data_IF_239686181692
#
_entry.id   IF_239686181692
#
_cell.length_a   1.000
_cell.length_b   1.000
_cell.length_c   1.000
_cell.angle_alpha   90.00
_cell.angle_beta   90.00
_cell.angle_gamma   90.00
#
_symmetry.space_group_name_H-M   'P 1'
#
loop_
_entity.id
_entity.type
_entity.pdbx_description
1 polymer ?
#
# COMPACT_ATOMS: atom_id res chain seq x y z
N UNK A 1 -41.78 5.03 62.40
CA UNK A 1 -40.20 4.87 61.66
C UNK A 1 -40.23 5.75 60.46
N UNK A 2 -39.90 6.43 60.05
CA UNK A 2 -39.56 7.42 58.82
C UNK A 2 -39.46 6.43 58.32
N UNK A 3 -40.14 6.15 57.14
CA UNK A 3 -39.50 5.43 55.75
C UNK A 3 -38.55 6.33 54.63
N UNK A 4 -37.64 5.60 54.37
CA UNK A 4 -36.59 6.26 53.66
C UNK A 4 -36.84 6.21 52.09
N UNK A 5 -36.74 6.83 51.73
CA UNK A 5 -37.47 7.34 50.60
C UNK A 5 -36.60 5.91 49.27
N UNK A 6 -37.70 5.61 48.74
CA UNK A 6 -37.66 4.11 47.30
C UNK A 6 -36.51 4.45 46.38
N UNK A 7 -35.60 5.41 46.61
CA UNK A 7 -34.68 5.62 45.42
C UNK A 7 -33.24 6.38 45.72
N UNK A 8 -32.89 5.64 46.48
CA UNK A 8 -31.15 5.67 47.01
C UNK A 8 -30.92 4.86 45.70
N UNK A 9 -29.81 5.80 44.95
CA UNK A 9 -29.28 5.75 43.98
C UNK A 9 -27.92 6.02 44.27
N UNK A 10 -26.49 5.00 44.44
CA UNK A 10 -25.75 5.40 44.91
C UNK A 10 -24.68 6.06 43.65
N UNK A 11 -24.28 7.20 44.38
CA UNK A 11 -23.44 8.53 43.64
C UNK A 11 -22.14 7.36 42.64
N UNK A 12 -21.58 6.66 43.22
CA UNK A 12 -20.70 5.39 42.31
C UNK A 12 -21.16 4.97 40.89
N UNK A 13 -22.67 4.84 41.03
CA UNK A 13 -23.44 4.46 40.20
C UNK A 13 -24.07 5.62 39.20
N UNK A 14 -24.19 6.26 39.66
CA UNK A 14 -24.31 7.50 38.67
C UNK A 14 -22.61 8.40 37.80
N UNK A 15 -21.55 7.95 38.72
CA UNK A 15 -20.33 8.23 37.65
C UNK A 15 -19.92 6.91 37.00
N UNK A 16 -20.43 5.72 37.27
CA UNK A 16 -19.69 4.65 35.85
C UNK A 16 -20.92 5.13 35.20
N UNK A 17 -22.45 5.54 35.06
CA UNK A 17 -22.97 5.72 34.11
C UNK A 17 -22.90 6.53 33.17
N UNK A 18 -22.05 7.75 34.00
CA UNK A 18 -22.16 8.88 33.17
C UNK A 18 -20.71 8.92 32.09
N UNK A 19 -19.95 8.22 31.86
CA UNK A 19 -18.70 7.81 30.69
C UNK A 19 -19.27 7.04 30.29
N UNK A 20 -20.65 6.05 30.16
CA UNK A 20 -20.39 4.95 28.87
C UNK A 20 -22.20 5.58 28.41
N UNK A 21 -21.51 6.14 27.22
CA UNK A 21 -22.95 6.07 26.02
C UNK A 21 -23.63 4.73 25.76
N UNK A 22 -25.05 4.85 26.07
CA UNK A 22 -25.96 3.21 25.72
C UNK A 22 -25.59 2.72 24.05
N UNK A 23 -25.35 4.26 23.46
CA UNK A 23 -25.04 3.55 21.96
C UNK A 23 -23.88 4.12 21.70
N UNK A 24 -23.47 3.17 20.46
CA UNK A 24 -21.75 3.42 20.26
C UNK A 24 -22.09 4.43 18.91
N UNK A 25 -21.24 5.30 19.01
CA UNK A 25 -21.40 6.59 18.00
C UNK A 25 -19.76 6.30 17.14
N UNK A 26 -19.17 5.60 17.48
CA UNK A 26 -17.78 5.04 16.69
C UNK A 26 -17.48 4.89 15.35
N UNK A 27 -16.79 5.68 14.93
CA UNK A 27 -16.88 5.21 13.03
C UNK A 27 -16.36 3.88 12.42
N UNK A 28 -15.01 3.69 13.59
CA UNK A 28 -13.97 2.80 13.64
C UNK A 28 -13.94 1.71 14.47
N UNK A 29 -15.10 1.21 14.74
CA UNK A 29 -15.25 -0.01 16.10
C UNK A 29 -14.33 -1.26 16.12
N UNK A 30 -13.80 -0.78 17.56
CA UNK A 30 -13.17 -1.62 17.99
C UNK A 30 -13.58 -2.86 19.11
N UNK A 31 -13.94 -4.08 18.29
CA UNK A 31 -14.39 -5.17 19.53
C UNK A 31 -14.19 -6.40 20.19
N UNK A 32 -14.51 -6.10 21.61
CA UNK A 32 -13.91 -7.01 21.94
C UNK A 32 -15.17 -7.80 22.65
N UNK A 33 -15.32 -9.17 22.28
CA UNK A 33 -16.05 -10.35 22.62
C UNK A 33 -15.77 -11.20 24.27
N UNK A 34 -16.76 -10.65 25.34
CA UNK A 34 -16.67 -11.41 26.29
C UNK A 34 -17.15 -12.65 26.00
N UNK A 35 -16.89 -13.73 25.77
CA UNK A 35 -17.42 -15.28 25.66
C UNK A 35 -18.57 -15.87 27.02
N UNK A 36 -17.68 -15.15 28.05
CA UNK A 36 -18.42 -15.71 29.05
C UNK A 36 -19.77 -15.02 29.31
N UNK A 37 -19.90 -13.52 29.40
CA UNK A 37 -21.63 -12.77 29.28
C UNK A 37 -21.98 -12.83 27.84
N UNK A 38 -21.44 -13.35 26.77
CA UNK A 38 -21.81 -13.34 25.65
C UNK A 38 -22.43 -11.77 25.38
N UNK A 39 -21.38 -10.68 24.95
CA UNK A 39 -21.35 -9.42 25.26
C UNK A 39 -20.63 -8.79 24.01
N UNK A 40 -20.59 -8.07 23.27
CA UNK A 40 -20.27 -7.31 22.12
C UNK A 40 -19.81 -6.29 23.08
N UNK A 41 -18.55 -5.62 23.14
CA UNK A 41 -18.51 -4.10 23.95
C UNK A 41 -17.43 -3.46 22.60
N UNK A 42 -17.32 -2.10 22.56
CA UNK A 42 -16.67 -1.03 21.87
C UNK A 42 -15.43 -1.01 23.06
N UNK A 43 -14.12 -1.31 22.16
CA UNK A 43 -13.31 -0.95 23.33
C UNK A 43 -12.59 0.39 22.90
N UNK A 44 -12.94 1.29 22.06
CA UNK A 44 -12.87 2.76 22.25
C UNK A 44 -13.97 3.67 22.97
N UNK A 45 -15.33 3.21 23.26
CA UNK A 45 -16.03 3.46 23.74
C UNK A 45 -16.57 2.82 24.97
N UNK A 46 -16.41 2.14 25.08
CA UNK A 46 -17.01 1.12 26.20
C UNK A 46 -18.77 0.72 26.29
N UNK A 47 -19.68 0.95 25.34
CA UNK A 47 -20.45 1.26 24.95
C UNK A 47 -20.70 -1.04 24.56
N UNK A 48 -21.57 -1.15 25.26
CA UNK A 48 -21.95 -2.53 24.51
C UNK A 48 -22.72 -2.43 23.20
N UNK A 49 -22.23 -2.93 22.05
CA UNK A 49 -22.53 -3.09 20.93
C UNK A 49 -23.55 -4.17 20.36
N UNK A 50 -24.66 -4.51 20.12
CA UNK A 50 -25.35 -5.61 19.24
C UNK A 50 -24.57 -6.39 19.15
N UNK A 51 -24.48 -8.03 19.02
CA UNK A 51 -23.97 -8.65 18.55
C UNK A 51 -24.20 -8.95 16.89
N UNK A 52 -25.43 -8.59 16.17
CA UNK A 52 -25.66 -8.67 14.93
C UNK A 52 -25.01 -7.43 14.28
N UNK A 53 -25.04 -6.16 14.79
CA UNK A 53 -24.01 -5.24 14.12
C UNK A 53 -22.89 -5.07 14.08
N UNK A 54 -22.06 -6.04 15.25
CA UNK A 54 -21.27 -6.36 15.00
C UNK A 54 -20.25 -7.43 14.42
N UNK A 55 -21.34 -8.18 13.43
CA UNK A 55 -20.92 -8.92 12.72
C UNK A 55 -20.70 -8.64 11.27
N UNK A 56 -22.29 -7.12 11.17
CA UNK A 56 -22.02 -7.05 10.19
C UNK A 56 -20.71 -6.03 9.78
N UNK A 57 -20.78 -5.18 10.87
CA UNK A 57 -19.58 -4.41 10.75
C UNK A 57 -18.21 -5.03 10.49
N UNK A 58 -18.03 -6.30 11.03
CA UNK A 58 -16.84 -7.03 10.60
C UNK A 58 -16.39 -7.31 9.56
N UNK A 59 -17.91 -8.30 9.25
CA UNK A 59 -17.94 -8.91 7.74
C UNK A 59 -17.41 -7.96 6.65
N UNK A 60 -18.30 -6.45 6.64
CA UNK A 60 -17.89 -5.16 5.45
C UNK A 60 -16.93 -5.19 5.45
N UNK A 61 -15.91 -4.96 6.79
CA UNK A 61 -14.51 -4.92 6.82
C UNK A 61 -13.74 -5.62 6.19
N UNK A 62 -14.08 -7.11 6.59
CA UNK A 62 -13.44 -8.21 5.70
C UNK A 62 -13.65 -8.10 3.95
N UNK A 63 -14.43 -8.23 3.52
CA UNK A 63 -14.80 -8.03 2.22
C UNK A 63 -13.89 -7.13 1.59
N UNK A 64 -13.92 -5.71 2.23
CA UNK A 64 -13.04 -4.26 1.59
C UNK A 64 -12.25 -4.99 1.90
N UNK A 65 -11.50 -5.47 3.16
CA UNK A 65 -9.86 -6.11 3.01
C UNK A 65 -9.59 -6.91 2.22
N UNK A 66 -10.28 -7.71 1.76
CA UNK A 66 -10.11 -9.03 0.91
C UNK A 66 -9.78 -8.18 -0.63
N UNK A 67 -10.57 -7.17 -0.91
CA UNK A 67 -10.62 -6.87 -2.23
C UNK A 67 -9.79 -6.08 -2.75
N UNK A 68 -9.03 -5.30 -1.36
CA UNK A 68 -7.50 -4.55 -1.35
C UNK A 68 -6.30 -5.54 -1.73
N UNK A 69 -6.38 -6.72 -1.03
CA UNK A 69 -5.55 -7.72 -0.92
C UNK A 69 -5.46 -8.31 -2.54
N UNK A 70 -6.53 -8.93 -3.25
CA UNK A 70 -7.01 -9.23 -4.28
C UNK A 70 -6.15 -8.47 -5.59
N UNK A 71 -6.60 -7.20 -5.35
CA UNK A 71 -5.96 -6.35 -5.91
C UNK A 71 -4.59 -6.12 -6.03
N UNK A 72 -3.82 -5.70 -5.03
CA UNK A 72 -2.92 -5.74 -4.77
C UNK A 72 -1.42 -6.88 -5.25
N UNK A 73 -2.35 -8.23 -5.07
CA UNK A 73 -2.26 -9.58 -5.42
C UNK A 73 -2.06 -9.41 -7.25
N UNK A 74 -2.95 -8.78 -7.57
CA UNK A 74 -3.32 -8.39 -9.37
C UNK A 74 -1.93 -7.78 -9.95
N UNK A 75 -1.50 -6.43 -8.96
CA UNK A 75 -1.07 -5.48 -9.44
C UNK A 75 1.09 -6.26 -9.26
N UNK A 76 1.12 -7.10 -8.17
CA UNK A 76 2.12 -7.78 -7.83
C UNK A 76 2.29 -8.80 -9.43
N UNK A 77 1.28 -9.38 -9.61
CA UNK A 77 1.50 -10.09 -10.79
C UNK A 77 1.61 -9.80 -12.46
N UNK A 78 1.27 -8.76 -12.25
CA UNK A 78 1.28 -7.68 -13.78
C UNK A 78 3.28 -7.31 -13.79
N UNK A 79 3.27 -6.26 -12.30
CA UNK A 79 4.61 -6.75 -12.35
C UNK A 79 6.09 -7.47 -12.08
N UNK A 80 5.04 -8.74 -11.49
CA UNK A 80 6.15 -10.04 -11.47
C UNK A 80 6.25 -10.21 -12.82
N UNK A 81 5.27 -10.19 -14.31
CA UNK A 81 5.01 -10.52 -15.27
C UNK A 81 5.94 -9.57 -16.66
N UNK A 82 5.74 -8.58 -16.23
CA UNK A 82 6.47 -7.42 -16.33
C UNK A 82 8.54 -7.48 -16.46
N UNK A 83 8.96 -8.47 -16.81
CA UNK A 83 10.59 -8.68 -17.19
C UNK A 83 10.99 -8.21 -18.02
N UNK A 84 11.59 -6.98 -17.92
CA UNK A 84 12.78 -6.13 -18.93
C UNK A 84 13.74 -8.17 -19.54
N UNK A 85 13.15 -8.49 -20.34
CA UNK A 85 14.29 -9.49 -21.11
C UNK A 85 15.50 -8.57 -21.19
N UNK A 86 15.67 -7.77 -21.64
CA UNK A 86 17.18 -7.26 -22.15
C UNK A 86 17.97 -7.32 -20.95
N UNK A 87 19.26 -7.55 -20.69
CA UNK A 87 19.70 -7.50 -19.11
C UNK A 87 20.71 -6.10 -19.25
N UNK A 88 20.75 -5.97 -20.61
CA UNK A 88 21.36 -4.33 -20.83
C UNK A 88 20.83 -3.86 -20.05
N UNK A 89 18.97 -3.30 -20.47
CA UNK A 89 18.66 -2.58 -20.75
C UNK A 89 17.93 -1.87 -18.80
N UNK A 90 18.26 -3.18 -18.20
CA UNK A 90 17.83 -3.16 -16.93
C UNK A 90 18.97 -3.06 -16.14
N UNK A 91 20.50 -3.27 -16.48
CA UNK A 91 21.55 -3.02 -15.98
C UNK A 91 21.51 -0.74 -16.14
N UNK A 92 21.02 -0.42 -17.26
CA UNK A 92 20.89 1.30 -17.68
C UNK A 92 19.98 1.58 -16.92
N UNK A 93 19.09 1.10 -16.34
CA UNK A 93 17.96 1.30 -15.57
C UNK A 93 18.29 1.94 -14.24
N UNK A 94 19.16 0.53 -13.94
CA UNK A 94 19.75 0.42 -12.45
C UNK A 94 20.47 1.97 -12.32
N UNK A 95 21.53 2.21 -13.12
CA UNK A 95 22.30 3.03 -13.07
C UNK A 95 21.49 4.82 -13.55
N UNK A 96 20.68 4.29 -14.02
CA UNK A 96 19.76 5.69 -14.03
C UNK A 96 19.13 6.75 -13.35
N UNK A 97 18.39 5.24 -12.76
CA UNK A 97 17.11 5.48 -11.42
C UNK A 97 17.99 7.21 -10.51
N UNK A 98 19.16 6.96 -9.85
CA UNK A 98 19.32 7.80 -9.60
C UNK A 98 19.73 9.23 -9.73
N UNK A 99 19.66 9.35 -11.14
CA UNK A 99 19.96 10.73 -12.04
C UNK A 99 21.38 11.13 -11.64
N UNK A 100 22.26 10.70 -11.06
CA UNK A 100 24.05 10.84 -10.70
C UNK A 100 24.58 10.96 -11.61
N UNK A 101 24.38 10.27 -12.71
CA UNK A 101 25.19 9.50 -13.60
C UNK A 101 24.58 9.71 -14.72
N UNK A 102 25.03 10.23 -15.94
CA UNK A 102 24.37 9.95 -17.33
C UNK A 102 25.53 9.02 -18.07
N UNK A 103 24.65 8.48 -19.06
CA UNK A 103 25.58 7.29 -20.21
C UNK A 103 26.26 8.62 -21.04
N UNK A 104 27.92 8.32 -21.37
CA UNK A 104 28.27 8.90 -22.83
C UNK A 104 28.15 8.03 -23.75
N UNK A 105 28.29 9.03 -24.65
CA UNK A 105 28.24 7.92 -26.58
C UNK A 105 29.74 7.52 -26.70
N UNK A 106 29.91 6.20 -26.72
CA UNK A 106 30.81 5.74 -26.64
C UNK A 106 31.90 6.00 -27.92
N UNK A 107 31.03 6.72 -29.13
CA UNK A 107 32.17 7.12 -30.22
C UNK A 107 32.53 8.72 -30.04
N UNK A 108 31.61 9.83 -29.55
CA UNK A 108 31.87 10.83 -29.30
C UNK A 108 32.27 11.76 -27.61
N UNK A 109 32.31 10.60 -27.09
CA UNK A 109 32.37 10.71 -25.24
C UNK A 109 31.25 11.62 -24.76
N UNK A 110 30.75 12.39 -25.16
CA UNK A 110 29.06 13.58 -25.06
C UNK A 110 28.51 12.52 -23.88
N UNK A 111 28.16 13.20 -22.92
CA UNK A 111 27.15 12.67 -22.04
C UNK A 111 25.37 13.00 -22.80
N UNK A 112 24.80 12.31 -22.64
CA UNK A 112 23.31 12.18 -23.13
C UNK A 112 22.33 12.13 -22.17
N UNK A 113 20.83 12.50 -22.14
CA UNK A 113 19.58 11.93 -21.68
C UNK A 113 19.30 10.99 -22.03
N UNK A 114 18.64 9.84 -21.30
CA UNK A 114 17.86 8.53 -22.07
C UNK A 114 16.35 8.93 -23.04
N UNK A 115 16.00 10.35 -22.72
CA UNK A 115 14.78 10.77 -23.28
C UNK A 115 15.06 11.10 -24.67
N UNK A 116 15.84 11.63 -25.17
CA UNK A 116 17.20 11.63 -26.05
C UNK A 116 16.97 10.55 -27.26
N UNK A 117 16.36 9.33 -26.39
CA UNK A 117 16.31 8.00 -27.71
C UNK A 117 14.88 8.11 -28.52
N UNK A 118 15.49 8.90 -29.08
CA UNK A 118 13.40 8.89 -30.22
C UNK A 118 13.52 7.93 -31.59
N UNK A 119 15.03 8.29 -32.21
CA UNK A 119 15.15 7.71 -33.69
C UNK A 119 16.11 6.20 -33.58
N UNK A 120 15.00 5.76 -34.26
CA UNK A 120 15.88 3.97 -34.55
C UNK A 120 16.43 4.03 -36.27
N UNK A 121 16.78 3.44 -35.75
CA UNK A 121 18.15 3.01 -37.64
C UNK A 121 18.07 1.54 -37.88
N UNK A 122 17.89 0.98 -38.77
CA UNK A 122 18.11 -0.42 -39.17
C UNK A 122 19.46 -0.81 -38.72
N UNK A 123 19.58 -2.24 -37.84
CA UNK A 123 20.92 -3.04 -37.34
C UNK A 123 21.90 -3.20 -38.71
N UNK A 124 21.49 -3.90 -39.77
CA UNK A 124 22.34 -3.84 -40.80
C UNK A 124 23.21 -2.76 -40.76
N UNK A 125 22.61 -1.53 -41.72
CA UNK A 125 23.26 -0.51 -41.64
C UNK A 125 24.16 0.54 -40.35
N UNK A 126 23.15 -0.34 -39.40
CA UNK A 126 23.90 0.25 -37.86
C UNK A 126 25.43 -0.45 -37.86
N UNK A 127 25.25 -1.46 -37.96
CA UNK A 127 26.59 -2.52 -37.88
C UNK A 127 27.82 -2.16 -38.96
N UNK A 128 27.44 -2.26 -40.16
CA UNK A 128 28.36 -1.52 -41.49
C UNK A 128 29.01 -0.17 -40.70
N UNK A 129 28.03 0.66 -39.92
CA UNK A 129 29.02 2.07 -39.90
C UNK A 129 29.71 1.70 -38.72
N UNK A 130 29.23 0.67 -37.53
CA UNK A 130 30.07 0.41 -36.73
C UNK A 130 31.39 0.31 -36.82
N UNK A 131 31.08 -1.06 -37.70
CA UNK A 131 32.68 -1.49 -38.33
C UNK A 131 33.77 -0.56 -39.17
N UNK A 132 32.87 -0.14 -39.58
CA UNK A 132 33.91 1.04 -40.47
C UNK A 132 34.48 1.87 -39.59
N UNK A 133 33.61 2.51 -38.19
CA UNK A 133 34.61 3.35 -37.27
C UNK A 133 35.69 2.41 -36.43
N UNK A 134 35.29 0.90 -35.98
CA UNK A 134 36.30 0.06 -35.85
C UNK A 134 37.54 0.49 -36.22
N UNK A 135 37.33 -0.15 -37.51
CA UNK A 135 38.17 -0.48 -38.60
C UNK A 135 39.56 0.79 -38.74
N UNK A 136 38.99 2.43 -38.64
CA UNK A 136 39.14 3.53 -38.51
C UNK A 136 40.24 3.94 -37.65
N UNK A 137 39.81 3.19 -36.37
CA UNK A 137 40.08 3.54 -34.96
C UNK A 137 41.11 2.73 -34.38
N UNK A 138 41.20 1.57 -34.81
CA UNK A 138 41.74 0.47 -34.48
C UNK A 138 43.35 0.29 -35.10
N UNK A 139 43.83 1.51 -36.47
CA UNK A 139 44.67 0.77 -37.09
C UNK A 139 45.56 2.60 -36.58
N UNK A 140 45.18 2.98 -35.59
CA UNK A 140 46.05 4.00 -34.79
C UNK A 140 46.44 3.65 -33.51
#
# INVERSE_FOLDING_TARGET
MKQLPDKIIGLDQVRINRGIGKICKCEKRKFVIDTTNRRVTCNSCGSVVDPYEAIVDLSTQHEEFNKQVERLLEQKKQIAAYKPHLRIIKSLESSYRGRKMLPRCPRCSEPFYLEELAAWTNKEYAERRIEKWKEQNQTK
#
